data_IF_331584152414
#
_entry.id   IF_331584152414
#
_cell.length_a   1.000
_cell.length_b   1.000
_cell.length_c   1.000
_cell.angle_alpha   90.00
_cell.angle_beta   90.00
_cell.angle_gamma   90.00
#
_symmetry.space_group_name_H-M   'P 1'
#
loop_
_entity.id
_entity.type
_entity.pdbx_description
1 polymer ?
#
# COMPACT_ATOMS: atom_id res chain seq x y z
N UNK A 1 4.75 11.18 24.48
CA UNK A 1 3.89 10.87 22.88
C UNK A 1 3.09 9.80 22.88
N UNK A 2 2.70 9.29 24.19
CA UNK A 2 1.71 7.87 23.78
C UNK A 2 0.36 8.62 23.10
N UNK A 3 0.17 7.34 22.08
CA UNK A 3 -1.25 7.47 21.82
C UNK A 3 -2.62 7.43 23.09
N UNK A 4 -3.34 8.49 23.39
CA UNK A 4 -4.03 8.24 24.23
C UNK A 4 -6.01 7.75 23.50
N UNK A 5 -5.49 7.26 22.54
CA UNK A 5 -6.96 6.62 22.04
C UNK A 5 -6.87 5.30 22.90
N UNK A 6 -8.81 4.65 22.69
CA UNK A 6 -9.11 3.14 23.05
C UNK A 6 -7.73 2.50 22.80
N UNK A 7 -7.32 1.84 23.44
CA UNK A 7 -6.54 0.43 23.08
C UNK A 7 -6.74 -0.61 21.50
N UNK A 8 -8.59 -0.87 21.85
CA UNK A 8 -8.63 -1.11 20.62
C UNK A 8 -8.63 -0.73 18.97
N UNK A 9 -8.88 0.78 19.24
CA UNK A 9 -9.22 1.65 17.91
C UNK A 9 -7.33 1.75 17.86
N UNK A 10 -6.22 1.49 18.53
CA UNK A 10 -5.25 2.48 18.27
C UNK A 10 -4.51 0.98 17.75
N UNK A 11 -4.83 -0.53 18.11
CA UNK A 11 -3.73 -1.55 17.72
C UNK A 11 -5.40 -1.75 16.48
N UNK A 12 -5.93 -1.37 15.93
CA UNK A 12 -6.67 -1.52 15.12
C UNK A 12 -6.26 -0.99 13.86
N UNK A 13 -6.25 0.22 14.08
CA UNK A 13 -5.36 1.41 13.51
C UNK A 13 -3.90 0.78 12.84
N UNK A 14 -3.46 0.36 13.73
CA UNK A 14 -1.74 -0.11 13.74
C UNK A 14 -1.54 -1.59 12.51
N UNK A 15 -2.48 -2.64 13.49
CA UNK A 15 -2.74 -3.25 12.45
C UNK A 15 -3.19 -3.48 10.89
N UNK A 16 -4.01 -2.33 10.71
CA UNK A 16 -4.41 -2.02 9.27
C UNK A 16 -3.34 -1.77 8.61
N UNK A 17 -2.77 -0.39 9.10
CA UNK A 17 -1.41 0.06 8.51
C UNK A 17 -0.53 -1.09 8.30
N UNK A 18 0.27 -1.38 9.03
CA UNK A 18 0.87 -2.74 8.59
C UNK A 18 0.58 -3.77 7.56
N UNK A 19 -0.86 -4.15 7.90
CA UNK A 19 -1.23 -5.09 6.39
C UNK A 19 -0.70 -4.16 5.29
N UNK A 20 -1.30 -3.06 5.20
CA UNK A 20 -1.35 -2.39 3.80
C UNK A 20 0.12 -2.08 3.95
N UNK A 21 1.05 -1.71 4.55
CA UNK A 21 2.51 -2.06 4.01
C UNK A 21 3.04 -3.18 3.36
N UNK A 22 2.98 -4.20 3.91
CA UNK A 22 3.14 -5.42 3.58
C UNK A 22 2.44 -5.85 2.19
N UNK A 23 1.14 -5.29 2.45
CA UNK A 23 0.39 -5.94 0.65
C UNK A 23 1.10 -4.65 -0.32
N UNK A 24 2.22 -3.80 0.14
CA UNK A 24 2.70 -2.60 -0.93
C UNK A 24 3.82 -3.22 -1.65
N UNK A 25 4.91 -4.04 -0.09
CA UNK A 25 5.95 -4.27 -0.69
C UNK A 25 5.80 -5.44 -1.20
N UNK A 26 4.26 -6.50 -1.15
CA UNK A 26 4.56 -7.60 -2.26
C UNK A 26 4.05 -7.37 -3.40
N UNK A 27 2.90 -6.67 -3.66
CA UNK A 27 2.56 -6.42 -4.81
C UNK A 27 2.69 -4.89 -5.88
N UNK A 28 3.21 -4.46 -5.28
CA UNK A 28 3.98 -2.97 -5.82
C UNK A 28 5.08 -3.01 -6.50
N UNK A 29 5.56 -2.89 -7.40
CA UNK A 29 7.54 -3.25 -8.17
C UNK A 29 7.39 -1.84 -8.67
N UNK A 30 6.91 -0.81 -9.03
CA UNK A 30 7.25 0.47 -9.83
C UNK A 30 8.08 1.43 -9.33
N UNK A 31 9.09 2.30 -8.98
CA UNK A 31 9.86 2.75 -8.47
C UNK A 31 9.30 4.05 -7.36
N UNK A 32 8.05 4.45 -8.38
CA UNK A 32 6.99 5.68 -7.45
C UNK A 32 6.68 4.96 -6.93
N UNK A 33 5.76 3.64 -6.76
CA UNK A 33 5.08 3.52 -6.10
C UNK A 33 5.86 2.64 -4.59
N UNK A 34 7.11 2.60 -4.85
CA UNK A 34 7.42 2.23 -3.76
C UNK A 34 8.17 3.21 -2.83
N UNK A 35 8.64 4.36 -3.71
CA UNK A 35 8.82 5.63 -2.63
C UNK A 35 7.49 6.24 -1.53
N UNK A 36 6.03 5.71 -2.12
CA UNK A 36 5.32 6.09 -1.21
C UNK A 36 4.88 5.17 0.04
N UNK A 37 5.40 3.50 -0.55
CA UNK A 37 5.41 2.65 0.61
C UNK A 37 6.36 2.55 1.88
N UNK A 38 7.61 3.77 1.19
CA UNK A 38 8.69 4.13 2.14
C UNK A 38 7.82 5.24 2.94
N UNK A 39 7.28 6.27 2.17
CA UNK A 39 6.37 7.21 2.64
C UNK A 39 5.47 6.32 4.24
N UNK A 40 4.63 5.43 3.71
CA UNK A 40 3.42 4.79 4.64
C UNK A 40 4.36 4.01 5.56
N UNK A 41 5.37 3.19 5.20
CA UNK A 41 6.08 2.85 6.31
C UNK A 41 6.93 3.89 7.93
N UNK A 42 7.27 4.70 7.20
CA UNK A 42 7.52 5.82 8.28
C UNK A 42 6.80 6.26 8.82
N UNK A 43 5.79 6.53 8.53
CA UNK A 43 4.22 6.82 9.58
C UNK A 43 3.70 5.57 9.99
N UNK A 44 3.90 4.27 9.55
CA UNK A 44 3.37 3.10 10.47
C UNK A 44 4.93 3.04 11.25
N UNK A 45 5.72 3.63 11.31
CA UNK A 45 6.87 3.19 12.52
C UNK A 45 7.00 4.38 13.57
N UNK A 46 6.35 5.38 13.40
CA UNK A 46 6.11 6.50 14.09
C UNK A 46 4.61 5.66 15.21
N UNK A 47 3.81 5.26 14.36
CA UNK A 47 2.87 5.53 14.92
C UNK A 47 3.07 4.28 16.28
N UNK A 48 3.89 2.84 15.69
CA UNK A 48 4.44 1.78 16.14
C UNK A 48 4.95 2.52 17.59
N UNK A 49 6.11 3.33 17.71
CA UNK A 49 6.59 3.78 18.58
C UNK A 49 5.52 4.65 19.49
N UNK A 50 4.80 5.04 19.15
CA UNK A 50 3.83 5.76 20.33
C UNK A 50 2.48 4.88 20.50
N UNK A 51 2.02 3.74 20.09
CA UNK A 51 1.02 3.08 20.41
C UNK A 51 1.61 2.42 22.05
N UNK A 52 0.69 2.74 22.77
CA UNK A 52 0.65 2.43 24.07
C UNK A 52 1.79 1.20 25.10
N UNK A 53 1.76 0.12 24.85
CA UNK A 53 2.22 -1.07 24.83
C UNK A 53 3.87 -1.08 24.51
N UNK A 54 3.76 -0.53 23.42
CA UNK A 54 5.33 -0.60 22.97
C UNK A 54 6.00 0.48 23.38
N UNK A 55 5.64 1.60 23.30
CA UNK A 55 5.74 2.92 24.43
C UNK A 55 6.32 2.65 25.51
N UNK A 56 5.74 2.01 26.43
CA UNK A 56 6.12 1.41 28.27
C UNK A 56 7.33 0.76 27.94
N UNK A 57 6.73 -0.42 27.22
CA UNK A 57 8.50 -0.95 26.86
C UNK A 57 9.62 -0.50 26.84
N UNK A 58 9.78 0.24 25.39
CA UNK A 58 10.93 1.19 24.50
C UNK A 58 11.13 2.04 25.76
N UNK A 59 10.27 2.94 26.58
CA UNK A 59 10.73 4.08 27.25
C UNK A 59 11.28 3.17 28.56
N UNK A 60 11.22 2.27 28.78
CA UNK A 60 11.33 1.16 29.83
C UNK A 60 12.93 0.75 29.70
N UNK A 61 13.25 0.56 28.66
CA UNK A 61 14.37 -0.47 28.21
C UNK A 61 15.38 0.45 27.36
N UNK A 62 15.13 1.79 26.91
CA UNK A 62 16.38 2.58 26.48
C UNK A 62 16.01 4.06 26.78
N UNK A 63 15.32 4.63 27.78
CA UNK A 63 14.93 5.80 28.37
C UNK A 63 13.63 6.49 27.35
N UNK A 64 12.97 7.83 27.84
CA UNK A 64 11.61 7.98 27.10
C UNK A 64 12.11 9.27 26.08
N UNK A 65 13.38 9.34 26.27
CA UNK A 65 14.05 10.81 25.17
C UNK A 65 14.86 10.20 24.37
N UNK A 66 15.26 9.47 24.13
CA UNK A 66 15.67 8.27 22.98
C UNK A 66 14.58 7.78 22.14
N UNK A 67 13.13 7.43 22.82
CA UNK A 67 12.48 6.89 22.12
C UNK A 67 11.40 8.49 21.08
N UNK A 68 11.63 9.21 21.83
CA UNK A 68 11.04 10.52 21.29
C UNK A 68 12.37 11.05 19.99
N UNK A 69 13.52 10.70 20.28
CA UNK A 69 14.46 11.34 19.24
C UNK A 69 14.15 10.17 17.81
N UNK A 70 13.84 9.58 18.15
CA UNK A 70 13.85 8.05 16.84
C UNK A 70 12.32 8.05 16.69
N UNK A 71 11.31 9.16 17.47
CA UNK A 71 10.13 9.48 16.89
C UNK A 71 10.55 10.61 15.44
N UNK A 72 10.98 11.62 16.41
CA UNK A 72 11.33 12.41 15.38
C UNK A 72 12.16 12.97 13.99
N UNK A 73 13.55 12.04 14.05
CA UNK A 73 13.98 11.23 13.58
C UNK A 73 13.12 10.66 11.92
N UNK A 74 12.14 9.60 12.35
CA UNK A 74 11.12 9.05 11.19
C UNK A 74 10.05 10.04 10.95
N UNK A 75 9.71 11.28 11.80
CA UNK A 75 9.13 12.35 10.88
C UNK A 75 9.64 12.99 9.81
N UNK A 76 10.62 12.96 10.49
CA UNK A 76 11.73 14.09 9.37
C UNK A 76 11.76 13.08 7.88
N UNK A 77 12.25 11.74 7.88
CA UNK A 77 12.45 10.66 6.91
C UNK A 77 10.93 10.85 6.65
N UNK A 78 10.14 10.66 7.15
CA UNK A 78 8.73 10.31 6.17
C UNK A 78 8.49 11.89 5.30
N UNK A 79 9.17 12.82 5.77
CA UNK A 79 8.65 14.53 4.70
C UNK A 79 9.73 14.27 4.09
N UNK A 80 11.04 13.83 3.96
CA UNK A 80 11.65 13.74 3.05
C UNK A 80 11.18 12.96 1.91
N UNK A 81 10.80 11.49 2.49
CA UNK A 81 9.98 10.49 1.55
C UNK A 81 9.30 11.22 1.23
N UNK A 82 8.26 12.01 1.74
CA UNK A 82 7.03 12.90 1.10
C UNK A 82 7.53 13.65 -0.46
N UNK A 83 8.60 14.26 0.00
CA UNK A 83 9.33 15.36 -1.09
C UNK A 83 9.48 14.61 -2.08
N UNK A 84 10.48 13.67 -1.60
CA UNK A 84 11.02 12.57 -2.85
C UNK A 84 9.98 11.96 -3.83
N UNK A 85 8.89 11.52 -3.32
CA UNK A 85 7.75 10.90 -3.91
C UNK A 85 7.08 12.28 -4.88
N UNK A 86 6.76 12.95 -4.50
CA UNK A 86 6.61 14.70 -4.86
C UNK A 86 7.24 14.40 -6.40
N UNK A 87 8.96 14.79 -6.38
CA UNK A 87 9.72 15.20 -7.15
C UNK A 87 10.07 14.04 -8.09
N UNK A 88 9.81 12.92 -7.80
CA UNK A 88 9.75 11.09 -8.61
C UNK A 88 8.59 11.54 -9.58
N UNK A 89 7.27 12.00 -8.97
CA UNK A 89 6.06 11.85 -9.77
C UNK A 89 6.54 12.87 -11.12
N UNK A 90 7.15 13.86 -10.60
CA UNK A 90 7.30 14.77 -12.13
C UNK A 90 8.88 14.96 -12.53
N UNK A 91 9.40 13.86 -12.08
CA UNK A 91 10.63 13.63 -13.24
C UNK A 91 12.00 14.69 -12.36
N UNK A 92 11.80 15.06 -11.40
CA UNK A 92 12.40 16.26 -10.90
C UNK A 92 13.37 15.80 -10.05
N UNK A 93 13.83 14.77 -9.81
CA UNK A 93 14.24 14.41 -8.31
C UNK A 93 15.59 14.68 -8.51
N UNK A 94 15.86 15.20 -7.37
CA UNK A 94 17.30 15.63 -6.55
C UNK A 94 17.66 15.22 -5.24
N UNK A 95 18.31 13.66 -5.84
CA UNK A 95 18.03 12.49 -4.27
C UNK A 95 19.20 13.62 -3.32
N UNK A 96 20.59 13.63 -3.76
CA UNK A 96 21.75 14.42 -3.23
C UNK A 96 21.38 15.28 -2.27
N UNK A 97 20.31 16.41 -2.91
CA UNK A 97 19.98 17.43 -1.65
C UNK A 97 18.77 16.97 -0.56
N UNK A 98 18.30 15.64 -0.97
CA UNK A 98 16.85 15.30 0.04
C UNK A 98 18.08 14.41 1.15
N UNK A 99 18.70 13.60 0.47
CA UNK A 99 19.84 12.99 1.66
C UNK A 99 20.65 13.80 2.31
N UNK A 100 21.30 14.61 2.03
CA UNK A 100 22.23 15.54 2.95
C UNK A 100 21.19 16.38 3.95
N UNK A 101 19.79 16.98 2.96
CA UNK A 101 18.93 17.44 4.11
C UNK A 101 18.96 16.43 5.54
N UNK A 102 18.33 15.69 5.32
CA UNK A 102 17.85 14.45 6.04
C UNK A 102 19.06 13.93 7.12
N UNK A 103 20.35 14.04 6.37
CA UNK A 103 21.43 13.66 7.14
C UNK A 103 21.80 14.22 8.01
N UNK A 104 21.91 16.00 7.73
CA UNK A 104 21.83 17.17 8.16
C UNK A 104 21.35 17.36 9.51
N UNK A 105 19.74 17.00 9.24
CA UNK A 105 18.79 17.24 10.27
C UNK A 105 18.76 15.96 11.60
N UNK A 106 19.34 14.69 11.03
CA UNK A 106 19.45 13.45 11.88
C UNK A 106 20.65 13.92 12.72
N UNK A 107 21.68 13.58 12.27
CA UNK A 107 22.90 14.04 12.77
C UNK A 107 22.81 15.59 13.51
N UNK A 108 21.66 16.63 13.54
CA UNK A 108 21.95 18.06 14.27
C UNK A 108 20.72 17.75 15.58
N UNK A 109 19.67 16.69 15.32
CA UNK A 109 18.58 16.44 16.21
C UNK A 109 19.26 15.11 17.14
N UNK A 110 20.12 14.45 16.80
CA UNK A 110 21.35 13.59 17.67
C UNK A 110 22.33 13.97 18.33
N UNK A 111 23.04 14.87 17.58
CA UNK A 111 24.06 16.04 18.50
C UNK A 111 23.68 16.70 19.27
N UNK A 112 22.32 17.56 19.49
CA UNK A 112 21.40 18.29 20.33
C UNK A 112 20.97 17.33 21.32
N UNK A 113 20.57 16.53 20.96
CA UNK A 113 20.06 15.58 22.13
C UNK A 113 21.41 14.98 23.05
N UNK A 114 22.43 14.79 22.25
CA UNK A 114 23.61 14.30 23.53
C UNK A 114 24.33 14.97 24.24
N UNK A 115 24.06 16.83 23.58
CA UNK A 115 24.85 17.85 24.26
C UNK A 115 23.95 18.14 25.22
N UNK A 116 22.69 17.94 25.34
CA UNK A 116 21.48 18.52 26.47
C UNK A 116 21.24 17.90 27.53
N UNK A 117 22.49 17.35 27.86
CA UNK A 117 22.98 16.96 29.57
C UNK A 117 21.58 15.91 29.85
N UNK A 118 21.57 16.15 31.10
CA UNK A 118 20.61 15.17 31.81
C UNK A 118 19.54 14.60 30.98
N UNK A 119 19.37 13.12 31.03
CA UNK A 119 18.55 12.66 29.85
C UNK A 119 17.00 12.08 31.20
N UNK A 120 17.22 12.81 32.09
CA UNK A 120 15.74 12.50 33.15
C UNK A 120 14.98 13.45 32.61
N UNK A 121 15.15 14.96 32.27
CA UNK A 121 14.62 15.78 31.63
C UNK A 121 14.17 15.66 30.62
N UNK A 122 12.66 16.45 30.13
CA UNK A 122 12.25 16.01 28.72
C UNK A 122 12.93 16.88 27.93
N UNK A 123 13.21 16.89 26.62
CA UNK A 123 14.30 18.14 25.96
C UNK A 123 13.41 19.41 25.92
N UNK A 124 11.80 19.45 26.15
CA UNK A 124 11.81 20.87 25.97
C UNK A 124 11.80 21.50 27.27
N UNK A 125 12.50 20.79 28.32
CA UNK A 125 12.97 21.99 29.65
C UNK A 125 14.02 21.60 30.00
N UNK A 126 15.02 21.48 28.88
CA UNK A 126 16.52 21.24 29.48
C UNK A 126 17.22 22.78 29.05
N UNK A 127 18.08 22.87 30.54
CA UNK A 127 18.63 24.13 30.43
C UNK A 127 20.14 23.61 30.15
N UNK A 128 20.31 24.73 29.23
CA UNK A 128 20.18 25.98 28.67
C UNK A 128 19.09 25.60 27.41
N UNK A 129 18.00 26.38 28.02
CA UNK A 129 16.95 26.55 26.61
C UNK A 129 17.40 27.19 25.31
N UNK A 130 18.70 27.12 25.04
CA UNK A 130 19.20 27.50 23.55
C UNK A 130 19.05 25.76 22.84
N UNK A 131 19.77 25.05 24.28
CA UNK A 131 19.34 23.71 23.13
C UNK A 131 18.08 23.20 22.93
N UNK A 132 17.09 23.09 23.68
CA UNK A 132 15.83 22.93 23.11
C UNK A 132 15.67 23.85 22.21
N UNK A 133 15.37 25.57 22.01
CA UNK A 133 15.03 26.03 21.18
C UNK A 133 15.81 25.70 19.55
N UNK A 134 16.74 25.24 19.79
CA UNK A 134 17.56 24.76 18.60
C UNK A 134 17.25 23.38 18.27
N UNK A 135 16.93 22.54 19.39
CA UNK A 135 16.23 21.14 18.47
C UNK A 135 15.53 21.29 17.95
N UNK A 136 14.15 21.82 18.66
CA UNK A 136 12.80 21.86 17.63
C UNK A 136 13.13 23.25 16.28
N UNK A 137 13.58 23.69 16.29
CA UNK A 137 13.62 24.71 15.06
C UNK A 137 14.24 23.82 13.96
N UNK A 138 15.51 22.70 14.65
CA UNK A 138 16.16 22.05 13.25
C UNK A 138 15.18 20.71 13.29
N UNK A 139 13.85 20.80 14.05
CA UNK A 139 13.11 19.74 13.64
C UNK A 139 12.03 20.13 12.44
N UNK A 140 11.80 21.55 13.40
CA UNK A 140 10.53 21.73 12.54
C UNK A 140 10.64 22.55 11.22
N UNK A 141 11.69 23.28 11.29
CA UNK A 141 12.73 23.65 10.10
C UNK A 141 13.08 22.73 8.94
N UNK A 142 13.52 21.25 9.44
CA UNK A 142 13.60 20.14 8.45
C UNK A 142 11.92 19.88 7.48
N UNK A 143 11.21 19.58 8.79
CA UNK A 143 9.96 18.93 7.91
C UNK A 143 9.21 20.46 6.97
N UNK A 144 9.29 21.21 7.58
CA UNK A 144 8.45 22.69 6.62
C UNK A 144 9.33 22.70 5.28
N UNK A 145 11.01 22.69 5.56
CA UNK A 145 11.72 22.78 4.27
C UNK A 145 11.44 21.59 3.19
N UNK A 146 11.04 20.43 3.78
CA UNK A 146 10.69 19.28 2.90
C UNK A 146 9.37 19.22 2.38
N UNK A 147 8.23 19.54 3.02
CA UNK A 147 6.86 20.03 2.67
C UNK A 147 6.91 21.28 2.06
N UNK A 148 7.06 22.16 1.87
CA UNK A 148 7.49 22.97 1.28
C UNK A 148 7.62 22.87 -0.07
N UNK A 149 8.81 22.28 -0.29
CA UNK A 149 9.39 21.27 -1.78
C UNK A 149 8.37 20.74 -1.99
N UNK A 150 7.75 19.78 -1.70
CA UNK A 150 7.04 19.07 -2.00
C UNK A 150 6.18 19.77 -2.59
N UNK A 151 5.48 21.04 -2.48
CA UNK A 151 4.01 21.45 -2.32
C UNK A 151 4.50 22.19 -3.68
N UNK A 152 5.66 22.86 -3.39
CA UNK A 152 6.02 23.73 -4.81
C UNK A 152 5.96 23.18 -5.98
N UNK A 153 6.56 21.64 -5.58
CA UNK A 153 7.05 20.63 -6.88
C UNK A 153 5.65 20.16 -7.91
N UNK A 154 4.65 19.69 -6.44
CA UNK A 154 3.10 19.51 -7.33
C UNK A 154 2.64 20.22 -7.77
N UNK A 155 2.74 21.34 -7.19
CA UNK A 155 1.87 22.86 -7.91
C UNK A 155 2.33 23.16 -9.19
N UNK A 156 3.89 22.99 -9.29
CA UNK A 156 4.70 23.19 -10.84
C UNK A 156 3.96 22.00 -11.66
N UNK A 157 3.63 21.00 -11.11
CA UNK A 157 3.34 19.54 -12.02
C UNK A 157 1.70 20.20 -12.08
N UNK A 158 0.76 20.06 -11.07
CA UNK A 158 -0.57 20.70 -11.54
C UNK A 158 -0.71 21.69 -12.95
N UNK A 159 -0.12 22.70 -12.82
CA UNK A 159 0.05 23.81 -13.41
C UNK A 159 0.66 23.52 -14.97
N UNK A 160 1.17 22.30 -14.95
CA UNK A 160 1.90 21.73 -16.25
C UNK A 160 0.84 20.86 -16.89
N UNK A 161 0.09 19.95 -16.03
CA UNK A 161 -0.41 19.17 -16.69
C UNK A 161 -2.17 19.22 -16.68
N UNK A 162 -2.96 19.17 -17.70
CA UNK A 162 -4.16 18.98 -17.33
C UNK A 162 -4.55 17.65 -16.85
N UNK A 163 -5.42 17.07 -16.82
CA UNK A 163 -6.24 16.38 -15.39
C UNK A 163 -5.76 14.63 -15.85
N UNK A 164 -4.14 14.42 -14.77
CA UNK A 164 -3.99 13.20 -15.07
C UNK A 164 -4.39 12.98 -13.22
N UNK A 165 -5.19 11.59 -13.39
CA UNK A 165 -5.47 10.92 -12.36
C UNK A 165 -4.17 10.56 -11.14
N UNK A 166 -3.09 10.48 -11.65
CA UNK A 166 -1.69 9.59 -10.98
C UNK A 166 -1.54 10.83 -10.36
N UNK A 167 -1.70 12.07 -10.53
CA UNK A 167 -1.50 12.96 -9.38
C UNK A 167 -2.09 13.33 -8.20
N UNK A 168 -3.27 12.63 -7.69
CA UNK A 168 -3.99 12.74 -6.87
C UNK A 168 -3.69 12.22 -5.45
N UNK A 169 -2.85 11.35 -5.96
CA UNK A 169 -2.41 10.55 -4.86
C UNK A 169 -1.50 10.74 -3.95
N UNK A 170 -0.53 11.35 -4.80
CA UNK A 170 0.51 12.29 -4.10
C UNK A 170 0.33 14.02 -3.55
N UNK A 171 -0.47 14.06 -4.15
CA UNK A 171 -1.07 15.37 -4.02
C UNK A 171 -1.87 15.26 -2.29
N UNK A 172 -2.59 14.41 -1.97
CA UNK A 172 -3.83 14.01 -1.06
C UNK A 172 -2.52 13.82 0.06
N UNK A 173 -1.18 12.55 -0.22
CA UNK A 173 -0.61 12.76 0.63
C UNK A 173 0.38 13.52 0.92
N UNK A 174 0.37 14.55 0.40
CA UNK A 174 1.78 15.55 0.58
C UNK A 174 0.65 16.71 1.44
N UNK A 175 -0.43 16.91 0.97
CA UNK A 175 -1.37 17.80 2.26
C UNK A 175 -1.64 17.56 3.31
N UNK A 176 -2.05 15.58 3.38
CA UNK A 176 -1.74 14.60 4.84
C UNK A 176 -0.77 15.29 5.48
N UNK A 177 -0.26 15.03 5.36
CA UNK A 177 1.41 15.27 5.42
C UNK A 177 1.83 16.56 6.30
N UNK A 178 1.58 17.93 5.09
CA UNK A 178 1.78 19.17 5.92
C UNK A 178 0.75 18.96 7.19
N UNK A 179 -0.50 18.72 7.59
CA UNK A 179 -1.49 18.69 8.40
C UNK A 179 -1.45 17.73 9.80
N UNK A 180 -0.73 16.65 9.11
CA UNK A 180 0.05 16.10 9.96
C UNK A 180 1.17 16.12 10.88
N UNK A 181 2.14 16.66 10.04
CA UNK A 181 3.87 16.65 10.81
C UNK A 181 4.10 18.31 10.39
N UNK A 182 3.73 18.85 9.75
CA UNK A 182 4.05 20.22 9.48
C UNK A 182 3.48 20.89 10.94
N UNK A 183 2.28 21.06 10.94
CA UNK A 183 1.64 21.27 12.20
C UNK A 183 1.77 21.43 13.60
N UNK A 184 2.05 19.79 13.68
CA UNK A 184 2.53 19.81 14.93
C UNK A 184 3.45 19.82 15.28
N UNK A 185 4.59 20.30 14.07
CA UNK A 185 6.38 20.57 14.01
C UNK A 185 6.41 22.13 14.97
N UNK A 186 5.12 22.91 14.12
CA UNK A 186 5.26 24.29 14.24
C UNK A 186 4.78 25.01 15.87
N UNK A 187 4.02 23.97 16.11
CA UNK A 187 3.20 24.02 17.16
C UNK A 187 4.16 23.77 18.59
N UNK A 188 4.90 22.42 17.83
CA UNK A 188 6.13 21.83 19.22
C UNK A 188 7.21 23.45 18.92
N UNK A 189 8.04 23.59 17.72
CA UNK A 189 8.32 25.07 18.00
C UNK A 189 8.21 26.24 18.96
N UNK A 190 6.77 26.52 18.72
CA UNK A 190 6.10 27.52 19.15
C UNK A 190 5.99 27.31 20.74
N UNK A 191 6.00 26.33 21.07
CA UNK A 191 5.83 25.77 22.68
C UNK A 191 7.21 25.91 22.81
N UNK A 192 8.40 25.79 22.54
CA UNK A 192 9.61 25.81 22.41
C UNK A 192 10.07 27.35 23.24
N UNK A 193 9.26 27.97 22.20
CA UNK A 193 9.72 29.70 22.11
C UNK A 193 8.79 30.29 23.27
N UNK A 194 7.69 29.76 23.43
CA UNK A 194 6.86 29.88 25.26
C UNK A 194 7.16 29.76 26.35
N UNK A 195 7.89 28.33 26.37
CA UNK A 195 9.14 28.23 27.27
C UNK A 195 9.84 28.83 27.84
N UNK A 196 11.06 29.44 26.91
CA UNK A 196 12.19 29.98 26.45
C UNK A 196 11.68 31.47 27.49
N UNK A 197 10.56 31.46 27.04
CA UNK A 197 9.86 33.20 27.62
C UNK A 197 9.70 33.13 28.83
N UNK A 198 8.82 31.83 29.74
CA UNK A 198 8.30 32.24 31.18
C UNK A 198 7.07 31.91 31.28
N UNK A 199 6.18 31.42 29.74
CA UNK A 199 4.66 31.94 29.69
C UNK A 199 4.22 30.46 29.91
N UNK A 200 4.57 29.81 30.38
CA UNK A 200 3.85 28.30 30.59
C UNK A 200 2.19 27.96 31.14
N UNK A 201 1.84 28.56 30.77
CA UNK A 201 -0.06 28.19 31.16
C UNK A 201 -0.70 27.26 30.02
N UNK A 202 -1.62 27.17 30.06
CA UNK A 202 -2.42 25.78 30.01
C UNK A 202 -2.15 25.11 28.32
N UNK A 203 -1.23 25.25 27.46
CA UNK A 203 -0.77 25.03 26.34
C UNK A 203 -0.19 23.47 26.59
N UNK A 204 0.51 22.97 28.01
CA UNK A 204 0.91 21.92 28.27
C UNK A 204 -0.17 20.81 28.35
N UNK A 205 -1.22 20.92 28.67
CA UNK A 205 -2.53 20.01 28.67
C UNK A 205 -2.90 20.07 27.60
N UNK A 206 -3.16 20.38 26.38
CA UNK A 206 -3.25 20.83 24.90
C UNK A 206 -2.66 20.06 24.40
N UNK A 207 -1.06 20.32 24.46
CA UNK A 207 -0.33 19.65 23.52
C UNK A 207 -0.33 17.82 24.08
N UNK A 208 -0.03 17.56 24.93
CA UNK A 208 -0.24 16.11 25.52
C UNK A 208 -1.53 15.35 24.99
N UNK A 209 -2.53 15.90 25.14
CA UNK A 209 -4.10 15.49 24.36
C UNK A 209 -4.07 15.13 23.31
N UNK A 210 -3.39 16.32 22.13
CA UNK A 210 -3.74 16.38 20.96
C UNK A 210 -2.60 15.87 20.20
N UNK A 211 -1.24 15.55 20.43
CA UNK A 211 -0.09 15.23 19.55
C UNK A 211 0.07 13.46 19.39
N UNK A 212 -0.51 12.86 20.05
CA UNK A 212 -0.66 11.44 20.17
C UNK A 212 -1.49 11.05 19.24
N UNK A 213 -2.68 11.57 19.07
CA UNK A 213 -4.33 10.78 18.47
C UNK A 213 -3.93 11.17 17.04
N UNK A 214 -3.64 12.79 16.58
CA UNK A 214 -3.13 13.26 15.54
C UNK A 214 -2.35 12.29 14.86
N UNK A 215 -1.24 11.48 15.41
CA UNK A 215 -0.75 10.35 14.23
C UNK A 215 -1.03 9.29 13.99
N UNK A 216 -2.30 9.14 14.99
CA UNK A 216 -2.59 7.51 14.67
C UNK A 216 -3.89 7.99 13.37
N UNK A 217 -5.03 9.17 13.28
CA UNK A 217 -6.02 9.44 12.44
C UNK A 217 -5.20 10.00 11.14
N UNK A 218 -3.27 10.31 11.15
CA UNK A 218 -2.69 10.40 9.75
C UNK A 218 -2.42 9.04 9.25
N UNK A 219 -2.12 8.42 9.94
CA UNK A 219 -1.75 6.82 9.57
C UNK A 219 -2.86 5.92 8.56
N UNK A 220 -3.59 6.41 9.58
CA UNK A 220 -4.90 5.85 8.71
C UNK A 220 -5.02 6.25 7.77
N UNK A 221 -5.59 7.72 7.40
CA UNK A 221 -5.40 8.51 6.00
C UNK A 221 -4.54 8.05 4.87
N UNK A 222 -3.31 7.63 5.23
CA UNK A 222 -2.53 7.66 4.60
C UNK A 222 -2.25 6.08 4.05
N UNK A 223 -2.75 5.06 4.67
CA UNK A 223 -2.49 3.64 5.31
C UNK A 223 -4.09 4.02 3.46
N UNK A 224 -5.30 4.25 3.97
CA UNK A 224 -6.74 3.84 3.07
C UNK A 224 -6.25 4.59 1.68
N UNK A 225 -5.42 5.96 1.72
CA UNK A 225 -4.78 6.29 0.55
C UNK A 225 -4.12 5.05 -0.40
N UNK A 226 -2.90 4.63 0.11
CA UNK A 226 -2.22 3.19 0.16
C UNK A 226 -2.56 2.26 -0.55
N UNK A 227 -4.29 1.82 0.25
CA UNK A 227 -4.75 0.86 -0.17
C UNK A 227 -5.61 0.73 -1.60
N UNK A 228 -6.19 1.71 -1.52
CA UNK A 228 -6.66 2.14 -2.72
C UNK A 228 -6.22 1.76 -4.13
N UNK A 229 -4.88 2.22 -3.88
CA UNK A 229 -3.35 1.69 -4.86
C UNK A 229 -3.27 0.23 -5.12
N UNK A 230 -3.32 -0.50 -3.84
CA UNK A 230 -3.44 -2.13 -4.15
C UNK A 230 -4.75 -2.50 -4.38
N UNK A 231 -5.77 -2.47 -4.44
CA UNK A 231 -7.28 -2.76 -4.64
C UNK A 231 -7.22 -2.33 -6.21
N UNK A 232 -6.95 -1.29 -6.26
CA UNK A 232 -6.97 -1.14 -7.77
C UNK A 232 -5.84 -2.54 -9.23
N UNK A 233 -5.20 -2.32 -8.79
CA UNK A 233 -3.65 -3.19 -8.65
C UNK A 233 -4.70 -5.00 -8.93
N UNK A 234 -5.02 -5.25 -7.76
CA UNK A 234 -5.46 -6.28 -7.82
C UNK A 234 -6.51 -6.52 -8.68
N UNK A 235 -7.71 -5.59 -8.61
CA UNK A 235 -8.99 -5.92 -9.35
C UNK A 235 -8.23 -6.15 -11.02
N UNK A 236 -7.14 -4.91 -11.26
CA UNK A 236 -6.60 -5.12 -12.95
C UNK A 236 -6.34 -6.94 -12.88
N UNK A 237 -5.66 -7.10 -11.93
CA UNK A 237 -4.70 -8.21 -12.31
C UNK A 237 -5.97 -9.47 -12.55
N UNK A 238 -6.90 -9.45 -11.47
CA UNK A 238 -8.06 -10.62 -11.53
C UNK A 238 -8.89 -10.51 -13.03
N UNK A 239 -9.07 -9.05 -13.19
CA UNK A 239 -10.16 -8.67 -14.55
C UNK A 239 -9.06 -9.41 -16.03
N UNK A 240 -7.83 -9.14 -15.76
CA UNK A 240 -6.64 -9.84 -16.71
C UNK A 240 -6.81 -11.39 -16.95
N UNK A 241 -6.68 -11.61 -15.89
CA UNK A 241 -6.96 -13.32 -15.96
C UNK A 241 -8.14 -14.03 -15.80
N UNK A 242 -9.45 -12.93 -15.15
CA UNK A 242 -10.49 -13.39 -16.14
C UNK A 242 -10.87 -13.46 -17.55
N UNK A 243 -10.48 -12.80 -17.67
CA UNK A 243 -10.29 -12.28 -19.19
C UNK A 243 -9.93 -13.57 -20.54
N UNK A 244 -8.85 -13.31 -20.00
CA UNK A 244 -7.74 -14.63 -20.41
C UNK A 244 -8.50 -16.14 -20.62
N UNK A 245 -9.21 -16.65 -19.01
CA UNK A 245 -9.83 -17.99 -19.17
C UNK A 245 -10.90 -17.84 -19.68
N UNK A 246 -11.87 -16.87 -19.80
CA UNK A 246 -12.57 -16.30 -20.83
C UNK A 246 -12.81 -16.78 -21.93
N UNK A 247 -11.61 -16.66 -22.86
CA UNK A 247 -10.72 -16.61 -23.92
C UNK A 247 -10.47 -17.86 -24.34
N UNK A 248 -9.64 -18.23 -23.51
CA UNK A 248 -9.37 -20.11 -23.74
C UNK A 248 -10.36 -20.79 -23.50
N UNK A 249 -11.31 -20.53 -22.57
CA UNK A 249 -12.80 -21.31 -22.45
C UNK A 249 -13.66 -21.55 -23.33
N UNK A 250 -13.90 -20.41 -24.23
CA UNK A 250 -14.50 -20.19 -25.07
C UNK A 250 -14.05 -20.91 -26.54
N UNK A 251 -12.54 -21.11 -26.98
CA UNK A 251 -12.09 -21.47 -27.77
C UNK A 251 -12.27 -23.01 -27.70
N UNK A 252 -11.97 -23.41 -26.38
CA UNK A 252 -12.48 -24.67 -25.90
C UNK A 252 -13.81 -25.10 -26.65
N UNK A 253 -14.58 -24.25 -25.94
CA UNK A 253 -16.19 -24.82 -25.84
C UNK A 253 -16.53 -24.61 -27.49
N UNK A 254 -16.25 -24.16 -28.16
CA UNK A 254 -16.34 -23.97 -29.58
C UNK A 254 -16.23 -25.25 -30.54
N UNK A 255 -14.49 -25.53 -30.42
CA UNK A 255 -13.79 -27.04 -30.42
C UNK A 255 -15.24 -27.93 -29.87
N UNK A 256 -15.16 -28.29 -29.22
CA UNK A 256 -16.15 -29.40 -27.98
C UNK A 256 -17.35 -29.73 -28.79
N UNK A 257 -18.10 -28.17 -28.81
CA UNK A 257 -19.47 -28.48 -29.20
C UNK A 257 -19.83 -28.47 -30.77
N UNK A 258 -18.96 -27.87 -31.72
CA UNK A 258 -18.74 -28.42 -32.86
C UNK A 258 -18.36 -29.58 -33.10
N UNK A 259 -18.04 -30.59 -32.37
CA UNK A 259 -17.78 -31.85 -32.69
C UNK A 259 -19.00 -32.38 -31.74
N UNK A 260 -19.48 -32.25 -31.09
CA UNK A 260 -20.58 -32.74 -30.37
C UNK A 260 -21.84 -31.40 -30.40
N UNK A 261 -22.34 -31.31 -31.03
CA UNK A 261 -23.49 -30.06 -31.76
C UNK A 261 -24.90 -30.33 -30.79
N UNK A 262 -25.12 -31.76 -30.29
CA UNK A 262 -25.93 -31.86 -29.38
C UNK A 262 -26.35 -31.43 -28.06
N UNK A 263 -25.51 -30.74 -27.23
CA UNK A 263 -25.08 -30.46 -26.17
C UNK A 263 -24.90 -28.67 -26.65
N UNK A 264 -24.96 -28.41 -27.59
CA UNK A 264 -25.17 -26.70 -27.42
C UNK A 264 -26.15 -25.99 -27.64
N UNK A 265 -26.47 -25.37 -26.69
CA UNK A 265 -27.56 -24.10 -26.43
C UNK A 265 -27.50 -22.76 -26.74
N UNK A 266 -28.42 -22.15 -27.21
CA UNK A 266 -28.79 -20.59 -27.48
C UNK A 266 -28.63 -20.23 -26.75
N UNK A 267 -27.22 -19.76 -26.36
CA UNK A 267 -26.47 -18.31 -25.02
C UNK A 267 -26.98 -16.97 -25.14
N UNK A 268 -27.54 -16.90 -26.48
CA UNK A 268 -28.07 -15.27 -26.89
C UNK A 268 -28.87 -14.25 -25.18
N UNK A 269 -29.41 -14.89 -24.65
CA UNK A 269 -30.28 -14.58 -23.57
C UNK A 269 -29.73 -14.81 -22.21
N UNK A 270 -28.53 -15.17 -21.86
CA UNK A 270 -27.41 -15.55 -20.96
C UNK A 270 -27.10 -14.08 -20.11
N UNK A 271 -27.07 -13.74 -19.33
CA UNK A 271 -25.87 -12.84 -18.62
C UNK A 271 -24.39 -13.17 -18.78
N UNK A 272 -23.52 -12.31 -18.68
CA UNK A 272 -21.67 -12.54 -18.92
C UNK A 272 -21.40 -13.96 -17.79
N UNK A 273 -22.31 -14.16 -16.59
CA UNK A 273 -21.37 -14.86 -15.86
C UNK A 273 -22.40 -16.30 -16.19
N UNK A 274 -23.66 -15.64 -16.34
CA UNK A 274 -24.19 -17.09 -16.48
C UNK A 274 -24.26 -17.86 -17.83
N UNK A 275 -23.30 -17.28 -19.02
CA UNK A 275 -22.77 -17.79 -19.94
C UNK A 275 -21.48 -18.52 -19.39
N UNK A 276 -20.60 -17.96 -18.69
CA UNK A 276 -19.50 -18.96 -18.23
C UNK A 276 -19.62 -19.85 -17.73
N UNK A 277 -20.37 -20.00 -16.89
CA UNK A 277 -21.17 -21.66 -16.22
C UNK A 277 -21.53 -22.30 -17.20
N UNK A 278 -22.61 -22.06 -18.09
CA UNK A 278 -23.09 -22.34 -18.84
C UNK A 278 -21.82 -23.04 -19.99
N UNK A 279 -20.83 -22.68 -20.88
CA UNK A 279 -19.87 -23.10 -21.37
C UNK A 279 -18.84 -24.09 -20.41
N UNK A 280 -19.26 -23.93 -19.55
CA UNK A 280 -18.21 -24.99 -18.25
C UNK A 280 -18.92 -25.97 -18.36
N UNK A 281 -20.22 -25.95 -18.42
CA UNK A 281 -21.21 -27.60 -18.34
C UNK A 281 -21.40 -28.09 -19.57
N UNK A 282 -21.72 -26.95 -20.79
CA UNK A 282 -21.59 -27.69 -22.32
C UNK A 282 -20.21 -28.06 -22.70
N UNK A 283 -19.52 -27.42 -22.29
CA UNK A 283 -18.08 -28.54 -22.25
C UNK A 283 -17.69 -29.73 -21.34
N UNK A 284 -18.44 -30.19 -20.45
CA UNK A 284 -18.47 -31.09 -19.26
C UNK A 284 -19.24 -31.88 -20.04
N UNK A 285 -20.53 -31.65 -20.45
CA UNK A 285 -21.47 -32.13 -21.36
C UNK A 285 -20.81 -33.11 -22.53
N UNK A 286 -20.34 -32.19 -23.37
CA UNK A 286 -19.24 -32.34 -24.60
C UNK A 286 -18.19 -33.48 -24.45
N UNK A 287 -17.72 -33.37 -23.17
CA UNK A 287 -16.64 -34.34 -22.75
C UNK A 287 -16.93 -35.92 -22.59
N UNK A 288 -18.67 -35.59 -21.79
CA UNK A 288 -18.89 -37.24 -21.41
C UNK A 288 -19.32 -37.98 -22.87
N UNK A 289 -20.28 -36.77 -23.81
CA UNK A 289 -20.77 -37.11 -25.42
C UNK A 289 -19.72 -37.71 -26.06
N UNK A 290 -18.26 -37.30 -26.20
CA UNK A 290 -17.23 -37.48 -26.87
C UNK A 290 -16.61 -38.38 -26.32
N UNK A 291 -16.06 -39.07 -24.90
CA UNK A 291 -15.68 -40.51 -24.27
C UNK A 291 -14.14 -39.61 -24.66
N UNK A 292 -14.27 -38.26 -24.08
CA UNK A 292 -12.30 -37.79 -24.33
C UNK A 292 -12.50 -37.58 -22.48
N UNK A 293 -10.76 -37.80 -22.01
CA UNK A 293 -10.16 -37.67 -21.08
C UNK A 293 -9.14 -36.44 -20.94
N UNK A 294 -10.30 -35.65 -20.13
CA UNK A 294 -10.16 -34.23 -19.45
C UNK A 294 -8.54 -34.00 -18.93
N UNK A 295 -7.71 -35.33 -18.65
CA UNK A 295 -6.35 -34.84 -18.35
C UNK A 295 -5.36 -35.23 -19.64
N UNK A 296 -5.63 -36.18 -20.62
CA UNK A 296 -4.90 -36.35 -21.73
C UNK A 296 -5.01 -35.89 -22.48
N UNK A 297 -6.37 -35.07 -23.26
CA UNK A 297 -6.94 -35.05 -24.51
C UNK A 297 -6.43 -33.74 -25.29
N UNK A 298 -6.27 -33.79 -26.37
CA UNK A 298 -5.74 -32.69 -27.54
C UNK A 298 -6.38 -32.24 -28.33
N UNK A 299 -6.23 -31.33 -29.19
CA UNK A 299 -6.93 -30.96 -30.50
C UNK A 299 -7.03 -31.98 -31.19
N UNK A 300 -6.10 -32.73 -31.31
CA UNK A 300 -6.08 -33.40 -32.96
C UNK A 300 -6.92 -35.09 -32.63
N UNK A 301 -7.40 -35.21 -31.24
CA UNK A 301 -8.04 -36.02 -30.93
C UNK A 301 -9.78 -36.11 -31.44
N UNK A 302 -9.89 -35.00 -31.54
CA UNK A 302 -11.21 -34.66 -31.63
C UNK A 302 -11.07 -34.64 -33.50
N UNK A 303 -10.31 -34.13 -34.24
CA UNK A 303 -9.64 -33.86 -35.74
C UNK A 303 -9.96 -35.43 -36.46
N UNK A 304 -9.53 -36.46 -35.67
CA UNK A 304 -9.00 -37.64 -35.95
C UNK A 304 -9.97 -38.82 -35.69
N UNK A 305 -11.27 -38.18 -35.22
CA UNK A 305 -12.24 -38.98 -35.00
C UNK A 305 -12.49 -40.70 -34.18
N UNK A 306 -11.26 -40.77 -32.82
CA UNK A 306 -10.99 -41.98 -32.52
C UNK A 306 -12.14 -41.68 -31.16
N UNK A 307 -13.35 -41.09 -31.81
CA UNK A 307 -14.16 -41.38 -30.74
C UNK A 307 -14.82 -42.85 -30.66
N UNK A 308 -14.34 -43.47 -29.42
CA UNK A 308 -14.47 -44.74 -29.15
C UNK A 308 -15.98 -44.66 -27.92
N UNK A 309 -16.65 -45.24 -29.16
CA UNK A 309 -18.45 -44.91 -28.05
C UNK A 309 -18.40 -45.98 -26.93
N UNK A 310 -17.18 -47.10 -26.76
CA UNK A 310 -17.33 -47.49 -25.28
C UNK A 310 -16.70 -46.85 -24.01
N UNK A 311 -16.18 -45.80 -24.64
CA UNK A 311 -14.74 -44.77 -23.39
C UNK A 311 -16.02 -43.99 -22.04
N UNK A 312 -17.03 -43.67 -23.28
CA UNK A 312 -18.45 -42.80 -22.44
C UNK A 312 -18.87 -43.77 -21.36
N UNK A 313 -19.21 -44.91 -21.69
CA UNK A 313 -19.67 -45.82 -19.96
C UNK A 313 -18.24 -45.83 -19.30
N UNK A 314 -16.98 -45.51 -19.40
CA UNK A 314 -15.87 -45.82 -18.60
C UNK A 314 -15.50 -44.11 -17.77
N UNK A 315 -16.23 -43.19 -18.67
CA UNK A 315 -15.93 -41.54 -17.57
C UNK A 315 -17.33 -41.26 -17.19
N UNK A 316 -18.16 -42.22 -17.27
CA UNK A 316 -19.33 -41.82 -16.26
C UNK A 316 -18.88 -41.75 -14.65
N UNK A 317 -17.72 -42.43 -14.73
CA UNK A 317 -17.37 -42.96 -12.94
C UNK A 317 -16.47 -41.83 -12.51
N UNK A 318 -15.92 -40.97 -13.73
CA UNK A 318 -15.26 -40.32 -13.27
C UNK A 318 -16.12 -38.85 -13.02
N UNK A 319 -16.47 -37.86 -12.04
CA UNK A 319 -16.70 -36.94 -12.04
C UNK A 319 -15.55 -35.54 -12.42
N UNK A 320 -16.09 -35.17 -13.73
CA UNK A 320 -15.32 -34.30 -14.53
C UNK A 320 -15.96 -32.70 -13.72
N UNK A 321 -15.00 -31.77 -13.17
CA UNK A 321 -15.02 -31.04 -13.02
C UNK A 321 -15.01 -29.14 -13.77
N UNK A 322 -15.23 -28.18 -13.35
CA UNK A 322 -15.26 -27.43 -14.01
C UNK A 322 -13.96 -27.13 -13.99
N UNK A 323 -12.82 -27.23 -12.36
CA UNK A 323 -11.16 -27.33 -13.38
C UNK A 323 -10.58 -27.70 -13.94
N UNK A 324 -11.27 -29.00 -14.74
CA UNK A 324 -10.37 -29.77 -15.17
C UNK A 324 -10.76 -29.00 -16.77
N UNK A 325 -11.96 -28.56 -16.91
CA UNK A 325 -12.56 -27.88 -18.15
C UNK A 325 -11.32 -26.74 -18.49
N UNK A 326 -11.10 -25.70 -17.11
CA UNK A 326 -10.12 -24.73 -17.28
C UNK A 326 -9.46 -25.08 -17.31
N UNK A 327 -8.17 -26.74 -16.61
CA UNK A 327 -7.38 -26.81 -17.41
C UNK A 327 -7.13 -27.53 -18.81
N UNK A 328 -7.72 -27.68 -19.28
CA UNK A 328 -7.88 -28.46 -20.55
C UNK A 328 -7.83 -27.16 -21.63
N UNK A 329 -8.79 -26.48 -21.44
CA UNK A 329 -8.56 -24.98 -22.48
C UNK A 329 -7.37 -24.29 -22.10
N UNK A 330 -7.39 -24.26 -20.91
CA UNK A 330 -5.53 -23.92 -21.00
C UNK A 330 -3.97 -24.87 -21.50
N UNK A 331 -4.27 -26.00 -21.75
CA UNK A 331 -3.46 -27.12 -22.30
C UNK A 331 -4.23 -27.03 -23.77
N UNK A 332 -4.96 -26.55 -24.23
CA UNK A 332 -5.86 -26.54 -25.59
C UNK A 332 -5.13 -25.22 -26.23
N UNK A 333 -5.27 -24.25 -25.89
CA UNK A 333 -4.94 -23.06 -26.14
C UNK A 333 -2.93 -22.74 -26.52
N UNK A 334 -2.26 -23.65 -25.15
CA UNK A 334 -0.64 -23.47 -24.95
C UNK A 334 -0.47 -24.09 -26.10
N UNK A 335 -0.96 -25.69 -26.74
CA UNK A 335 -0.68 -26.42 -27.92
C UNK A 335 -0.86 -25.86 -29.52
N UNK A 336 -1.83 -24.85 -29.20
CA UNK A 336 -2.34 -24.23 -30.63
C UNK A 336 -1.06 -23.08 -31.15
N UNK A 337 -0.56 -22.79 -30.23
CA UNK A 337 0.53 -21.90 -30.05
C UNK A 337 1.90 -22.51 -30.66
N UNK A 338 1.69 -23.35 -30.40
CA UNK A 338 3.07 -24.38 -31.04
C UNK A 338 3.35 -25.47 -32.26
N UNK A 339 2.03 -25.04 -33.08
CA UNK A 339 1.70 -25.80 -34.29
C UNK A 339 1.57 -24.80 -35.62
#
# INVERSE_FOLDING_TARGET
>A
MRNHLPLSIDLAILVFAWLVVSARFVLVRTRHAQIVTVLILCFTAVNTLKFGPINDVLTSAIDARAVRLIAHILCVAAAAAAAWAAASAVGRLRPGLLIFGLVAATVGLASLDAFAGNRAQVIESVDPEVFSLSYFTIYAGAIVVFEVYAVIVLAAAIRTDKPHAGLLAPAAATAALFLATGLNAISLLWYAVRAATGDIGPAEQLQRNTNGNLFAYFTLVVALVGSAAVIRRTAERSSVRSAVNVTELRRLWEDLTDAAPGVKFDMRHFEPDARVVRMITECIDAIYELGIDPETATRSDLLERNLDGNRSELLAETHISARDVFNLAKRWDAKSLQG
#
